data_IF_049095213925
#
_entry.id   IF_049095213925
#
_cell.length_a   1.000
_cell.length_b   1.000
_cell.length_c   1.000
_cell.angle_alpha   90.00
_cell.angle_beta   90.00
_cell.angle_gamma   90.00
#
_symmetry.space_group_name_H-M   'P 1'
#
loop_
_entity.id
_entity.type
_entity.pdbx_description
1 polymer ?
#
# COMPACT_ATOMS: atom_id res chain seq x y z
N UNK A 1 52.47 -58.04 22.77
CA UNK A 1 50.79 -57.56 22.94
C UNK A 1 50.38 -57.07 21.92
N UNK A 2 49.52 -57.11 20.85
CA UNK A 2 48.87 -56.58 19.61
C UNK A 2 47.56 -55.69 20.58
N UNK A 3 47.65 -54.46 20.19
CA UNK A 3 46.49 -53.37 20.35
C UNK A 3 44.95 -53.99 19.60
N UNK A 4 43.97 -53.77 19.92
CA UNK A 4 42.71 -53.92 19.63
C UNK A 4 42.23 -53.07 18.81
N UNK A 5 41.77 -53.03 17.58
CA UNK A 5 41.09 -51.92 17.04
C UNK A 5 39.80 -52.33 17.13
N UNK A 6 39.24 -50.97 17.93
CA UNK A 6 37.53 -50.55 17.56
C UNK A 6 36.71 -50.41 16.23
N UNK A 7 35.65 -51.13 16.22
CA UNK A 7 35.10 -51.03 15.35
C UNK A 7 34.06 -49.84 15.30
N UNK A 8 34.12 -49.31 14.31
CA UNK A 8 33.40 -47.80 13.95
C UNK A 8 31.70 -48.39 13.70
N UNK A 9 30.54 -48.08 14.89
CA UNK A 9 29.49 -48.62 14.06
C UNK A 9 29.19 -47.68 12.77
N UNK A 10 28.00 -47.89 11.91
CA UNK A 10 27.97 -47.43 10.86
C UNK A 10 26.63 -46.28 11.62
N UNK A 11 26.61 -45.18 11.46
CA UNK A 11 25.04 -44.63 11.47
C UNK A 11 24.21 -44.39 10.36
N UNK A 12 23.74 -45.34 10.25
CA UNK A 12 22.36 -45.35 8.95
C UNK A 12 20.95 -45.01 9.32
N UNK A 13 20.65 -44.05 8.72
CA UNK A 13 19.39 -43.35 8.88
C UNK A 13 19.17 -41.64 8.82
N UNK A 14 19.87 -41.08 7.73
CA UNK A 14 19.03 -40.24 7.65
C UNK A 14 17.95 -40.67 6.64
N UNK A 15 16.69 -40.36 7.35
CA UNK A 15 15.08 -40.20 6.59
C UNK A 15 15.35 -39.29 6.13
N UNK A 16 14.68 -39.30 4.41
CA UNK A 16 14.16 -38.37 2.88
C UNK A 16 13.28 -37.36 3.74
N UNK A 17 13.17 -36.38 4.27
CA UNK A 17 12.32 -35.60 4.91
C UNK A 17 11.50 -35.70 3.65
N UNK A 18 10.60 -36.13 3.08
CA UNK A 18 9.49 -36.37 1.09
C UNK A 18 9.57 -34.43 1.80
N UNK A 19 9.83 -33.26 0.55
CA UNK A 19 8.97 -32.71 0.45
C UNK A 19 7.93 -32.77 -0.01
N UNK A 20 6.80 -32.06 1.16
CA UNK A 20 5.65 -31.76 0.38
C UNK A 20 5.44 -30.58 -0.52
N UNK A 21 5.65 -30.66 -2.00
CA UNK A 21 5.29 -29.91 -2.97
C UNK A 21 3.99 -29.20 -2.32
N UNK A 22 4.59 -27.89 -1.79
CA UNK A 22 3.17 -26.95 -1.48
C UNK A 22 2.47 -26.42 -2.73
N UNK A 23 1.59 -26.70 -2.99
CA UNK A 23 0.71 -26.50 -3.83
C UNK A 23 0.94 -24.45 -4.26
N UNK A 24 1.21 -24.21 -4.54
CA UNK A 24 1.68 -23.19 -4.90
C UNK A 24 0.27 -22.71 -5.48
N UNK A 25 -0.18 -21.83 -4.57
CA UNK A 25 -1.81 -21.08 -4.23
C UNK A 25 -1.62 -20.21 -5.83
N UNK A 26 -2.85 -20.38 -6.84
CA UNK A 26 -2.77 -19.16 -8.14
C UNK A 26 -2.35 -17.86 -7.44
N UNK A 27 -1.34 -17.36 -8.58
CA UNK A 27 -1.17 -15.84 -7.74
C UNK A 27 -2.45 -15.04 -8.09
N UNK A 28 -2.63 -14.25 -6.88
CA UNK A 28 -4.07 -13.00 -7.24
C UNK A 28 -3.07 -12.17 -8.20
N UNK A 29 -4.07 -12.02 -9.33
CA UNK A 29 -4.15 -10.92 -10.39
C UNK A 29 -5.30 -10.33 -10.89
N UNK A 30 -4.99 -9.21 -11.40
CA UNK A 30 -6.14 -7.96 -11.79
C UNK A 30 -6.91 -8.59 -12.45
N UNK A 31 -7.26 -9.82 -12.98
CA UNK A 31 -8.89 -10.38 -13.36
C UNK A 31 -9.69 -10.45 -12.61
N UNK A 32 -9.02 -10.73 -11.66
CA UNK A 32 -10.44 -10.96 -10.28
C UNK A 32 -10.90 -9.89 -9.82
N UNK A 33 -10.58 -8.59 -10.15
CA UNK A 33 -10.48 -7.00 -9.93
C UNK A 33 -11.75 -7.15 -10.84
N UNK A 34 -13.36 -6.07 -10.17
CA UNK A 34 -14.14 -5.23 -11.45
C UNK A 34 -13.43 -4.40 -12.09
N UNK A 35 -14.10 -3.87 -13.37
CA UNK A 35 -13.49 -2.93 -14.50
C UNK A 35 -14.38 -1.48 -14.16
N UNK A 36 -13.39 -1.10 -13.35
CA UNK A 36 -14.11 0.42 -13.06
C UNK A 36 -13.94 1.40 -13.97
N UNK A 37 -15.13 2.32 -14.22
CA UNK A 37 -14.67 3.30 -15.32
C UNK A 37 -14.94 4.61 -14.53
N UNK A 38 -13.98 5.56 -15.05
CA UNK A 38 -14.15 7.22 -14.39
C UNK A 38 -16.01 7.76 -15.35
N UNK A 39 -16.40 7.84 -13.96
CA UNK A 39 -17.54 8.73 -14.27
C UNK A 39 -17.94 10.29 -13.99
N UNK A 40 -16.83 10.59 -14.89
CA UNK A 40 -17.12 12.14 -14.89
C UNK A 40 -15.40 12.48 -16.07
N UNK A 41 -15.09 14.26 -15.97
CA UNK A 41 -14.27 14.18 -17.02
C UNK A 41 -12.73 14.21 -16.00
N UNK A 42 -13.06 14.66 -14.71
CA UNK A 42 -12.08 14.78 -13.84
C UNK A 42 -11.31 13.84 -13.50
N UNK A 43 -12.02 12.39 -13.06
CA UNK A 43 -11.68 11.34 -13.11
C UNK A 43 -11.30 10.48 -14.59
N UNK A 44 -11.76 10.54 -15.99
CA UNK A 44 -11.11 10.39 -16.85
C UNK A 44 -9.33 11.04 -17.01
N UNK A 45 -9.52 12.43 -16.80
CA UNK A 45 -8.19 12.91 -16.77
C UNK A 45 -7.66 12.32 -15.66
N UNK A 46 -7.36 11.88 -14.62
CA UNK A 46 -6.51 11.32 -13.30
C UNK A 46 -6.26 9.26 -14.19
N UNK A 47 -7.32 8.94 -14.92
CA UNK A 47 -6.74 7.81 -15.90
C UNK A 47 -5.70 7.64 -16.52
N UNK A 48 -6.08 8.84 -17.45
CA UNK A 48 -5.56 9.39 -18.34
C UNK A 48 -3.50 9.29 -17.85
N UNK A 49 -3.76 10.62 -16.80
CA UNK A 49 -2.13 11.20 -16.41
C UNK A 49 -1.80 9.76 -16.03
N UNK A 50 -2.57 8.78 -14.86
CA UNK A 50 -2.15 7.71 -14.18
C UNK A 50 -1.37 6.94 -15.30
N UNK A 51 -1.78 6.44 -15.71
CA UNK A 51 -1.63 5.50 -17.89
C UNK A 51 0.04 6.19 -18.10
N UNK A 52 -0.37 7.85 -18.21
CA UNK A 52 0.89 8.40 -18.50
C UNK A 52 2.31 8.42 -17.73
N UNK A 53 2.04 7.21 -16.86
CA UNK A 53 3.20 6.88 -15.92
C UNK A 53 3.84 8.45 -14.99
N UNK A 54 2.83 9.49 -14.76
CA UNK A 54 3.08 10.80 -13.86
C UNK A 54 2.71 10.26 -12.50
N UNK A 55 3.38 10.98 -11.50
CA UNK A 55 3.21 11.39 -10.04
C UNK A 55 2.12 12.32 -10.37
N UNK A 56 0.71 11.99 -9.62
CA UNK A 56 -0.63 12.60 -9.08
C UNK A 56 -0.22 13.38 -7.89
N UNK A 57 -1.58 14.44 -8.62
CA UNK A 57 -2.04 15.19 -7.32
C UNK A 57 -3.60 15.62 -7.65
N UNK A 58 -4.36 14.51 -6.77
CA UNK A 58 -5.65 14.70 -6.65
C UNK A 58 -6.16 15.40 -5.33
N UNK A 59 -6.98 16.47 -5.92
CA UNK A 59 -7.37 17.65 -5.20
C UNK A 59 -8.62 17.68 -5.29
N UNK A 60 -9.65 18.24 -4.53
CA UNK A 60 -10.60 18.48 -4.92
C UNK A 60 -11.44 18.01 -3.31
N UNK A 61 -12.97 18.13 -3.83
CA UNK A 61 -13.68 17.81 -2.71
C UNK A 61 -13.93 16.27 -1.93
N UNK A 62 -14.49 16.01 -0.61
CA UNK A 62 -14.59 14.72 -0.52
C UNK A 62 -15.46 13.91 -0.97
N UNK A 63 -16.08 12.83 -0.97
CA UNK A 63 -16.93 11.85 -1.83
C UNK A 63 -16.55 11.57 -3.06
N UNK A 64 -15.37 12.24 -4.06
CA UNK A 64 -15.31 12.31 -5.58
C UNK A 64 -14.57 10.89 -6.25
N UNK A 65 -14.22 10.40 -4.97
CA UNK A 65 -13.42 8.70 -5.29
C UNK A 65 -12.11 8.83 -5.59
N UNK A 66 -11.49 10.13 -5.50
CA UNK A 66 -10.27 10.72 -5.17
C UNK A 66 -9.04 9.23 -4.53
N UNK A 67 -9.18 8.91 -3.45
CA UNK A 67 -8.39 7.72 -3.10
C UNK A 67 -8.99 6.20 -3.30
N UNK A 68 -10.40 6.14 -3.62
CA UNK A 68 -10.55 4.92 -4.07
C UNK A 68 -10.04 4.73 -5.73
N UNK A 69 -10.44 5.59 -6.71
CA UNK A 69 -9.56 5.86 -7.69
C UNK A 69 -8.25 5.14 -8.13
N UNK A 70 -7.35 6.29 -6.94
CA UNK A 70 -5.93 5.92 -6.92
C UNK A 70 -5.51 4.45 -6.23
N UNK A 71 -6.51 3.90 -5.40
CA UNK A 71 -6.46 2.78 -4.68
C UNK A 71 -6.56 1.65 -6.00
N UNK A 72 -7.58 1.42 -6.48
CA UNK A 72 -7.91 0.95 -7.75
C UNK A 72 -6.71 0.63 -8.81
N UNK A 73 -6.19 1.69 -9.21
CA UNK A 73 -5.28 1.78 -10.39
C UNK A 73 -3.69 1.43 -9.77
N UNK A 74 -3.52 1.18 -8.31
CA UNK A 74 -2.37 0.97 -8.32
C UNK A 74 -2.29 -0.15 -7.95
N UNK A 75 -3.57 -1.20 -7.49
CA UNK A 75 -3.36 -2.49 -7.04
C UNK A 75 -3.58 -3.28 -8.39
N UNK A 76 -4.80 -2.80 -9.46
CA UNK A 76 -4.51 -3.48 -10.43
C UNK A 76 -2.90 -3.50 -11.33
N UNK A 77 -2.40 -2.17 -11.50
CA UNK A 77 -1.01 -2.59 -11.99
C UNK A 77 -0.05 -3.04 -11.36
N UNK A 78 0.13 -3.06 -10.04
CA UNK A 78 0.92 -4.29 -8.76
C UNK A 78 0.74 -5.88 -9.27
N UNK A 79 -0.54 -6.10 -9.43
CA UNK A 79 -1.08 -7.27 -10.17
C UNK A 79 -1.43 -7.64 -11.46
N UNK A 80 -0.68 -7.22 -11.90
CA UNK A 80 -0.66 -7.29 -13.60
C UNK A 80 0.83 -7.66 -13.93
N UNK A 81 1.78 -7.39 -12.41
CA UNK A 81 3.38 -7.50 -13.01
C UNK A 81 4.24 -7.55 -14.28
N UNK A 82 3.33 -6.14 -15.14
CA UNK A 82 3.75 -5.55 -16.04
C UNK A 82 4.17 -4.60 -15.65
N UNK A 83 4.84 -3.81 -14.80
CA UNK A 83 5.65 -2.72 -14.26
C UNK A 83 6.38 -3.19 -13.33
N UNK A 84 7.14 -2.45 -12.67
CA UNK A 84 8.71 -2.84 -11.86
C UNK A 84 7.51 -2.47 -10.68
N UNK A 85 6.77 -2.29 -10.45
CA UNK A 85 5.62 -2.17 -9.09
C UNK A 85 5.41 -3.04 -8.56
N UNK A 86 6.26 -3.60 -7.66
CA UNK A 86 5.29 -4.67 -6.49
C UNK A 86 4.66 -4.49 -5.21
N UNK A 87 4.20 -3.28 -4.86
CA UNK A 87 3.55 -3.25 -3.39
C UNK A 87 3.02 -1.72 -3.68
N UNK A 88 1.70 -1.81 -3.22
CA UNK A 88 1.04 -0.34 -2.65
C UNK A 88 1.35 -0.04 -1.63
N UNK A 89 1.76 0.96 -1.25
CA UNK A 89 1.81 1.55 0.03
C UNK A 89 0.51 2.45 0.08
N UNK A 90 -0.18 2.43 1.13
CA UNK A 90 -1.38 3.63 2.10
C UNK A 90 -0.49 4.14 3.04
N UNK A 91 -0.37 5.74 2.67
CA UNK A 91 0.74 6.37 3.47
C UNK A 91 -0.49 7.58 4.12
N UNK A 92 -0.69 7.42 5.62
CA UNK A 92 -1.91 8.76 6.26
C UNK A 92 -1.36 9.00 7.54
N UNK A 93 -1.49 10.37 7.61
CA UNK A 93 -1.30 10.86 9.29
C UNK A 93 -2.10 10.38 10.41
N UNK A 94 -1.87 10.12 11.44
CA UNK A 94 -2.51 9.54 12.43
C UNK A 94 -2.66 10.42 13.39
N UNK A 95 -3.36 12.03 12.77
CA UNK A 95 -4.08 12.71 13.51
C UNK A 95 -5.04 12.07 14.54
N UNK A 96 -4.70 12.23 15.78
CA UNK A 96 -5.83 11.98 16.65
C UNK A 96 -7.03 13.12 16.53
N UNK A 97 -8.04 12.46 15.91
CA UNK A 97 -9.05 13.93 15.69
C UNK A 97 -10.00 14.06 17.10
N UNK A 98 -9.90 14.59 17.79
CA UNK A 98 -10.56 15.15 18.77
C UNK A 98 -11.67 14.36 19.27
N UNK A 99 -12.55 14.08 18.07
CA UNK A 99 -13.49 12.78 18.16
C UNK A 99 -13.83 11.04 18.83
N UNK A 100 -12.38 11.00 18.28
CA UNK A 100 -11.77 9.44 19.03
C UNK A 100 -10.93 9.89 20.34
N UNK A 101 -11.71 9.61 21.18
CA UNK A 101 -11.44 9.78 23.00
C UNK A 101 -10.27 8.57 22.61
N UNK A 102 -9.09 8.82 24.07
CA UNK A 102 -8.77 7.40 24.40
C UNK A 102 -9.26 6.54 23.62
N UNK A 103 -8.93 5.94 22.70
CA UNK A 103 -9.12 4.20 23.05
C UNK A 103 -8.28 3.52 23.84
N UNK A 104 -8.40 2.84 24.33
CA UNK A 104 -7.57 1.71 25.07
C UNK A 104 -7.11 0.74 24.16
N UNK A 105 -5.73 0.77 23.84
CA UNK A 105 -5.79 -0.37 22.89
C UNK A 105 -3.91 -0.49 22.61
N UNK A 106 -3.31 -1.78 22.13
CA UNK A 106 -1.88 -1.11 21.58
C UNK A 106 -1.93 -0.28 20.21
N UNK A 107 -0.84 0.17 19.51
CA UNK A 107 -0.48 0.70 18.42
C UNK A 107 -1.26 -0.47 17.38
N UNK A 108 -1.50 -1.26 17.37
CA UNK A 108 -1.60 -1.87 16.30
C UNK A 108 -3.05 -2.36 16.14
N UNK A 109 -3.51 -1.81 17.46
CA UNK A 109 -5.23 -1.84 17.40
C UNK A 109 -5.52 -0.77 16.74
N UNK A 110 -4.94 0.11 16.81
CA UNK A 110 -5.23 1.63 16.60
C UNK A 110 -5.25 1.98 15.35
N UNK A 111 -3.86 1.54 14.39
CA UNK A 111 -3.99 0.83 13.41
C UNK A 111 -4.54 0.53 12.13
N UNK A 112 -5.38 -0.57 13.00
CA UNK A 112 -6.25 -1.48 12.17
C UNK A 112 -7.60 -0.89 11.81
N UNK A 113 -7.81 0.02 12.99
CA UNK A 113 -8.89 0.80 12.63
C UNK A 113 -8.88 1.51 11.66
N UNK A 114 -7.91 2.20 11.41
CA UNK A 114 -7.60 3.22 10.01
C UNK A 114 -7.51 2.55 8.82
N UNK A 115 -7.85 1.21 8.94
CA UNK A 115 -7.50 0.45 7.59
C UNK A 115 -8.86 0.08 7.41
N UNK A 116 -9.76 0.13 7.81
CA UNK A 116 -11.18 -0.61 7.96
C UNK A 116 -11.61 0.04 6.44
N UNK A 117 -11.56 1.19 6.19
CA UNK A 117 -11.82 2.23 4.85
C UNK A 117 -11.39 1.60 3.58
N UNK A 118 -10.08 1.50 3.62
CA UNK A 118 -9.62 0.87 2.69
C UNK A 118 -9.79 -0.48 2.37
N UNK A 119 -9.87 -1.48 3.81
CA UNK A 119 -10.21 -2.97 2.90
C UNK A 119 -11.92 -3.06 2.71
N UNK A 120 -12.78 -1.80 2.72
CA UNK A 120 -13.91 -2.03 2.37
C UNK A 120 -13.98 -1.68 0.69
N UNK A 121 -12.85 -0.46 0.60
CA UNK A 121 -12.40 -0.43 -1.20
C UNK A 121 -12.44 -1.59 -1.37
N UNK A 122 -11.19 -2.45 -0.82
CA UNK A 122 -10.48 -3.50 -2.17
C UNK A 122 -11.49 -4.66 -2.13
N UNK A 123 -12.41 -4.83 -0.26
CA UNK A 123 -13.78 -5.78 -1.38
C UNK A 123 -14.27 -5.09 -2.30
N UNK A 124 -14.95 -3.90 -2.21
CA UNK A 124 -15.75 -3.73 -3.33
C UNK A 124 -14.81 -3.85 -4.84
N UNK A 125 -13.95 -3.63 -4.63
CA UNK A 125 -12.85 -3.76 -6.18
C UNK A 125 -12.72 -5.30 -6.50
N UNK A 126 -12.91 -6.28 -5.46
CA UNK A 126 -13.02 -7.91 -5.92
C UNK A 126 -14.27 -8.34 -5.96
N UNK A 127 -15.27 -7.44 -5.41
CA UNK A 127 -16.88 -8.00 -5.71
C UNK A 127 -17.20 -9.58 -5.48
N UNK A 128 -16.36 -9.71 -4.14
CA UNK A 128 -16.68 -11.14 -3.81
C UNK A 128 -17.92 -11.12 -3.29
N UNK A 129 -18.54 -12.58 -3.55
CA UNK A 129 -19.94 -13.03 -2.92
C UNK A 129 -19.69 -13.47 -1.48
N UNK A 130 -18.90 -14.00 -0.91
CA UNK A 130 -18.87 -14.10 0.22
C UNK A 130 -17.79 -13.66 0.76
N UNK A 131 -18.36 -13.39 2.12
CA UNK A 131 -17.20 -12.62 3.10
C UNK A 131 -15.74 -13.62 3.68
N UNK A 132 -15.79 -14.59 3.79
CA UNK A 132 -14.65 -15.59 4.28
C UNK A 132 -13.54 -15.38 2.77
N UNK A 133 -14.31 -15.28 1.56
CA UNK A 133 -13.58 -15.78 0.72
C UNK A 133 -12.81 -14.32 0.78
N UNK A 134 -13.57 -12.87 0.37
CA UNK A 134 -12.63 -11.85 0.78
C UNK A 134 -11.61 -11.87 1.52
N UNK A 135 -12.36 -12.41 3.46
CA UNK A 135 -10.76 -12.36 4.06
C UNK A 135 -9.58 -13.23 3.60
N UNK A 136 -9.91 -14.60 2.90
CA UNK A 136 -8.78 -15.53 2.71
C UNK A 136 -8.03 -14.25 1.51
N UNK A 137 -8.48 -13.83 0.86
CA UNK A 137 -7.92 -12.86 -0.27
C UNK A 137 -7.14 -11.72 0.01
N UNK A 138 -7.82 -11.03 1.07
CA UNK A 138 -6.97 -9.81 1.88
C UNK A 138 -6.24 -9.99 2.49
N UNK A 139 -6.36 -11.10 3.37
CA UNK A 139 -5.55 -11.72 4.21
C UNK A 139 -3.94 -12.11 3.10
N UNK A 140 -4.27 -12.64 2.03
CA UNK A 140 -3.18 -13.46 1.33
C UNK A 140 -2.36 -11.88 0.65
N UNK A 141 -3.59 -10.69 0.34
CA UNK A 141 -2.73 -9.51 -0.58
C UNK A 141 -1.38 -8.66 0.95
N UNK A 142 -2.04 -8.84 2.19
CA UNK A 142 -1.41 -8.42 2.81
C UNK A 142 -0.26 -9.57 3.40
N UNK A 143 0.02 -10.33 3.63
CA UNK A 143 0.81 -11.67 3.34
C UNK A 143 1.98 -11.48 2.76
N UNK A 144 1.61 -11.14 1.44
CA UNK A 144 2.54 -11.47 -0.04
C UNK A 144 2.75 -9.74 0.35
N UNK A 145 2.76 -8.99 0.75
CA UNK A 145 3.00 -7.50 1.01
C UNK A 145 2.72 -6.51 -0.19
N UNK A 146 1.17 -7.10 -0.96
CA UNK A 146 1.22 -6.03 -1.90
C UNK A 146 0.57 -4.76 -1.71
N UNK A 147 -0.51 -4.74 -0.85
CA UNK A 147 -0.83 -3.49 -0.13
C UNK A 147 -0.22 -3.67 1.45
N UNK A 148 -0.27 -2.44 1.97
CA UNK A 148 0.99 -2.27 3.04
C UNK A 148 0.36 -0.57 3.32
N UNK A 149 -0.24 -0.57 5.01
CA UNK A 149 -0.66 0.47 5.42
C UNK A 149 0.44 1.16 5.96
N UNK A 150 1.08 2.33 6.55
CA UNK A 150 2.06 3.05 7.37
C UNK A 150 1.32 4.40 7.35
N UNK A 151 1.67 4.50 8.34
CA UNK A 151 1.32 6.10 9.36
C UNK A 151 2.85 6.96 8.85
N UNK A 152 3.07 7.92 9.19
CA UNK A 152 4.20 8.99 8.92
C UNK A 152 4.94 8.65 10.29
N UNK A 153 4.59 8.45 11.41
CA UNK A 153 5.27 8.14 12.58
C UNK A 153 6.16 6.81 12.24
N UNK A 154 6.07 5.87 11.14
CA UNK A 154 6.72 4.62 11.26
C UNK A 154 7.33 4.88 9.67
N UNK A 155 7.53 6.29 9.18
CA UNK A 155 8.16 6.12 7.49
C UNK A 155 10.10 6.49 7.99
N UNK A 156 10.19 6.78 8.96
CA UNK A 156 11.52 6.90 9.45
C UNK A 156 12.89 5.52 9.56
N UNK A 157 13.73 5.99 8.47
CA UNK A 157 14.72 5.04 8.37
C UNK A 157 14.76 3.77 7.53
N UNK A 158 13.36 3.75 6.45
CA UNK A 158 13.19 3.48 5.39
C UNK A 158 13.39 3.80 3.82
N UNK A 159 13.61 3.42 3.12
CA UNK A 159 13.37 3.26 1.87
C UNK A 159 12.31 2.65 1.14
N UNK A 160 11.48 3.03 -0.11
CA UNK A 160 10.34 2.39 -0.69
C UNK A 160 10.61 2.73 -1.84
N UNK A 161 11.23 1.02 -2.65
CA UNK A 161 11.72 1.09 -3.66
C UNK A 161 10.41 -0.14 -4.32
N UNK A 162 10.45 -0.05 -5.77
CA UNK A 162 9.32 -0.70 -6.46
C UNK A 162 8.25 -0.68 -6.43
N UNK A 163 7.54 0.19 -5.78
CA UNK A 163 6.18 1.00 -5.37
C UNK A 163 5.09 1.54 -5.73
N UNK A 164 3.88 1.54 -5.49
CA UNK A 164 3.16 2.61 -5.50
C UNK A 164 2.46 3.21 -4.46
N UNK A 165 3.26 4.61 -4.56
CA UNK A 165 2.44 5.17 -3.30
C UNK A 165 1.39 6.35 -3.02
N UNK A 166 0.71 6.57 -2.26
CA UNK A 166 -0.87 6.76 -2.10
C UNK A 166 -0.50 7.93 -0.63
N UNK A 167 -0.74 8.81 -0.95
CA UNK A 167 -0.40 9.53 0.74
C UNK A 167 -2.32 10.11 0.33
N UNK A 168 -2.96 9.65 1.46
CA UNK A 168 -4.67 9.95 1.45
C UNK A 168 -4.23 10.80 2.69
N UNK A 169 -5.31 11.76 2.33
CA UNK A 169 -5.61 12.54 3.85
C UNK A 169 -4.59 13.92 3.89
N UNK A 170 -4.24 14.23 2.18
CA UNK A 170 -2.53 14.89 2.60
C UNK A 170 -2.92 16.58 3.57
N UNK A 171 -4.11 16.85 3.18
CA UNK A 171 -4.28 17.96 4.02
C UNK A 171 -4.17 18.03 5.68
N UNK A 172 -3.85 17.03 6.55
CA UNK A 172 -3.87 16.12 7.40
C UNK A 172 -2.28 16.46 8.22
N UNK A 173 -1.59 16.67 6.91
CA UNK A 173 0.05 16.22 6.63
C UNK A 173 0.58 17.51 7.34
N UNK A 174 1.38 17.35 8.44
CA UNK A 174 2.36 18.89 8.72
C UNK A 174 3.60 18.78 7.58
N UNK A 175 4.28 19.98 7.68
CA UNK A 175 5.43 19.50 6.87
C UNK A 175 6.28 18.92 7.23
N UNK A 176 6.93 18.15 8.09
CA UNK A 176 8.04 17.21 8.48
C UNK A 176 7.35 15.92 7.97
N UNK A 177 6.24 15.46 7.88
CA UNK A 177 5.67 14.63 7.75
C UNK A 177 5.63 14.46 5.92
N UNK A 178 5.11 15.42 5.50
CA UNK A 178 5.76 15.46 4.37
C UNK A 178 6.40 15.11 3.64
N UNK A 179 7.89 15.94 4.15
CA UNK A 179 9.14 15.56 3.81
C UNK A 179 10.01 14.58 4.02
N UNK A 180 9.48 13.81 5.29
CA UNK A 180 9.57 12.30 5.57
C UNK A 180 9.37 11.41 4.93
N UNK A 181 8.23 12.03 4.16
CA UNK A 181 7.51 10.71 2.78
C UNK A 181 8.23 11.10 1.85
N UNK A 182 8.82 11.75 0.81
CA UNK A 182 9.18 12.58 0.08
C UNK A 182 10.56 11.63 -0.25
N UNK A 183 11.19 12.12 1.10
CA UNK A 183 12.21 11.98 1.38
C UNK A 183 12.74 10.38 1.10
N UNK A 184 11.84 9.46 1.18
CA UNK A 184 11.69 7.92 1.24
C UNK A 184 11.11 6.92 -0.25
N UNK A 185 11.23 8.04 -0.90
CA UNK A 185 10.95 7.62 -1.96
C UNK A 185 11.87 7.15 -2.95
N UNK A 186 12.23 5.70 -3.18
CA UNK A 186 13.57 5.38 -3.51
C UNK A 186 13.25 5.50 -5.19
N UNK A 187 14.01 4.22 -5.95
CA UNK A 187 14.02 3.63 -7.50
C UNK A 187 12.59 3.18 -7.47
N UNK A 188 12.15 3.24 -8.91
CA UNK A 188 11.00 2.83 -9.25
C UNK A 188 9.61 2.58 -8.67
N UNK A 189 9.14 4.16 -7.95
CA UNK A 189 8.07 4.96 -7.42
C UNK A 189 7.18 5.53 -8.10
N UNK A 190 5.67 5.29 -7.78
CA UNK A 190 5.10 6.61 -8.37
C UNK A 190 4.06 6.86 -7.20
N UNK A 191 4.49 7.80 -7.30
CA UNK A 191 3.62 9.02 -6.06
C UNK A 191 2.33 9.43 -5.98
N UNK A 192 1.42 9.71 -5.36
CA UNK A 192 -0.17 10.17 -5.35
C UNK A 192 -0.44 10.21 -4.50
N UNK A 193 -0.84 11.95 -4.22
CA UNK A 193 -1.29 12.84 -3.18
C UNK A 193 -2.83 12.68 -3.60
N UNK A 194 -3.91 12.34 -2.73
CA UNK A 194 -4.92 12.44 -2.29
C UNK A 194 -5.68 13.55 -1.20
N UNK A 195 -6.02 14.60 -1.74
CA UNK A 195 -6.53 15.50 -0.66
C UNK A 195 -7.90 16.33 -0.85
N UNK A 196 -8.34 16.90 0.86
CA UNK A 196 -9.37 17.83 0.24
C UNK A 196 -8.84 19.23 0.16
N UNK A 197 -9.72 19.71 -0.65
CA UNK A 197 -9.87 21.40 -1.30
C UNK A 197 -10.37 22.35 0.68
N UNK A 198 -11.13 21.77 1.05
CA UNK A 198 -12.47 22.42 2.00
C UNK A 198 -12.23 22.05 3.10
N UNK A 199 -11.38 20.64 3.75
CA UNK A 199 -11.20 20.50 4.88
C UNK A 199 -9.79 20.96 5.23
N UNK A 200 -9.09 21.59 4.49
CA UNK A 200 -7.65 22.36 4.80
C UNK A 200 -7.33 23.01 6.35
N UNK A 201 -7.72 22.97 7.29
CA UNK A 201 -7.55 23.26 8.38
C UNK A 201 -5.85 24.28 8.60
N UNK A 202 -5.39 23.47 7.19
CA UNK A 202 -3.62 24.07 7.45
C UNK A 202 -3.44 24.96 6.01
N UNK A 203 -4.00 26.25 6.02
CA UNK A 203 -4.16 27.14 4.90
C UNK A 203 -3.07 27.77 4.21
N UNK A 204 -1.83 27.09 5.09
CA UNK A 204 -0.95 28.13 4.12
C UNK A 204 0.48 27.47 4.01
N UNK A 205 0.73 25.98 4.31
CA UNK A 205 1.93 25.49 4.29
C UNK A 205 2.34 24.40 3.14
N UNK A 206 1.50 23.68 2.37
CA UNK A 206 1.32 22.59 2.18
C UNK A 206 1.82 22.31 0.07
N UNK A 207 0.89 23.28 -0.18
CA UNK A 207 0.92 23.17 -1.36
C UNK A 207 1.92 23.86 -2.56
N UNK A 208 2.62 24.65 -1.98
CA UNK A 208 3.49 25.76 -2.59
C UNK A 208 4.60 25.37 -2.10
N UNK A 209 5.55 24.71 -1.57
CA UNK A 209 6.51 23.87 -0.90
C UNK A 209 6.38 22.31 -1.70
N UNK A 210 5.00 21.78 -2.21
CA UNK A 210 5.20 20.17 -2.81
C UNK A 210 5.32 21.13 -4.63
N UNK A 211 5.37 22.06 -4.74
CA UNK A 211 5.86 22.59 -5.95
C UNK A 211 7.54 22.76 -6.39
N UNK A 212 7.69 22.74 -4.88
CA UNK A 212 9.28 23.23 -4.75
C UNK A 212 10.26 22.08 -4.84
N UNK A 213 9.49 20.90 -4.52
CA UNK A 213 10.22 19.38 -4.95
C UNK A 213 10.76 18.97 -6.19
N UNK A 214 12.07 19.20 -6.55
CA UNK A 214 12.36 18.92 -7.89
C UNK A 214 12.21 17.09 -8.34
N UNK A 215 11.49 16.16 -7.67
CA UNK A 215 11.36 15.01 -7.48
C UNK A 215 10.08 14.65 -8.13
N UNK A 216 9.24 16.11 -7.68
CA UNK A 216 7.64 16.06 -8.14
C UNK A 216 7.26 16.87 -9.48
N UNK A 217 8.09 16.49 -10.59
CA UNK A 217 8.28 17.37 -11.92
C UNK A 217 6.82 17.28 -12.84
N UNK A 218 6.22 16.45 -12.36
CA UNK A 218 4.86 16.38 -12.80
C UNK A 218 3.55 16.25 -12.27
N UNK A 219 2.83 17.44 -11.65
CA UNK A 219 1.54 17.56 -10.86
C UNK A 219 0.58 18.00 -11.86
N UNK A 220 -0.26 17.66 -11.98
CA UNK A 220 -1.35 17.68 -12.64
C UNK A 220 -3.11 18.02 -11.92
#
# INVERSE_FOLDING_TARGET
>A
MPAKKRKGDAISGIGSMSSRKMKRKKPINSDLMVDIKPLTDNQQKFFDEYKAGKNLFAYGAAGTGKTFIALYLALKEVLDQITPYEKVYVVRSLVATREIGFLPGDHEDKSSLYQIPYKNMVKYMFEMADDNEFEMLYGALKAQETIRFWSTSFLRGTTMDNCIIIVDEMQNLNFHELDSIITRVGENCKIIFCGDAAQSDLVTVSYTHLRAHETLRYLV
#
